data_IF_934205516433
#
_entry.id   IF_934205516433
#
_cell.length_a   1.000
_cell.length_b   1.000
_cell.length_c   1.000
_cell.angle_alpha   90.00
_cell.angle_beta   90.00
_cell.angle_gamma   90.00
#
_symmetry.space_group_name_H-M   'P 1'
#
loop_
_entity.id
_entity.type
_entity.pdbx_description
1 polymer ?
#
# COMPACT_ATOMS: atom_id res chain seq x y z
N UNK A 1 22.83 10.48 15.79
CA UNK A 1 22.05 9.61 15.91
C UNK A 1 21.01 10.07 14.99
N UNK A 2 20.78 9.07 14.06
CA UNK A 2 19.60 8.71 13.52
C UNK A 2 18.36 9.04 14.15
N UNK A 3 17.24 9.25 14.38
CA UNK A 3 16.25 9.12 15.41
C UNK A 3 15.53 8.10 14.96
N UNK A 4 14.91 7.30 15.72
CA UNK A 4 14.16 6.26 15.75
C UNK A 4 12.88 7.08 15.12
N UNK A 5 12.53 6.75 14.02
CA UNK A 5 10.92 7.54 13.28
C UNK A 5 10.28 6.30 13.93
N UNK A 6 8.89 6.73 14.54
CA UNK A 6 8.30 6.10 15.22
C UNK A 6 6.88 5.77 14.06
N UNK A 7 6.85 4.23 13.19
CA UNK A 7 5.72 3.83 12.23
C UNK A 7 4.21 4.57 12.40
N UNK A 8 4.18 4.71 13.79
CA UNK A 8 2.93 5.34 13.76
C UNK A 8 2.57 7.06 13.61
N UNK A 9 3.51 7.40 13.70
CA UNK A 9 3.50 8.95 13.66
C UNK A 9 4.02 9.12 12.10
N UNK A 10 3.75 8.93 11.27
CA UNK A 10 4.49 8.79 9.76
C UNK A 10 2.97 9.13 8.87
N UNK A 11 3.30 9.93 7.98
CA UNK A 11 1.85 9.63 6.94
C UNK A 11 2.84 8.67 5.96
N UNK A 12 1.37 7.63 5.40
CA UNK A 12 1.98 6.78 3.99
C UNK A 12 1.25 7.28 2.75
N UNK A 13 2.12 7.38 1.90
CA UNK A 13 1.65 7.67 0.23
C UNK A 13 1.83 7.08 -0.21
N UNK A 14 0.83 6.73 -1.35
CA UNK A 14 1.05 5.64 -2.62
C UNK A 14 2.51 6.12 -3.71
N UNK A 15 3.05 4.79 -4.21
CA UNK A 15 3.97 5.92 -5.22
C UNK A 15 3.56 5.74 -6.43
N UNK A 16 3.79 6.39 -6.89
CA UNK A 16 3.55 7.08 -8.65
C UNK A 16 3.39 6.17 -9.56
N UNK A 17 4.00 4.91 -9.63
CA UNK A 17 4.00 4.14 -10.47
C UNK A 17 3.19 2.76 -9.93
N UNK A 18 2.23 2.88 -8.84
CA UNK A 18 0.86 2.20 -8.52
C UNK A 18 0.10 2.62 -9.11
N UNK A 19 -0.71 1.84 -9.92
CA UNK A 19 -2.01 2.03 -9.72
C UNK A 19 -3.26 1.71 -9.23
N UNK A 20 -4.25 1.88 -9.11
CA UNK A 20 -5.46 1.10 -8.23
C UNK A 20 -7.04 1.54 -8.94
N UNK A 21 -7.48 0.43 -9.25
CA UNK A 21 -9.01 0.49 -9.30
C UNK A 21 -9.32 -0.41 -8.59
N UNK A 22 -10.96 0.41 -8.35
CA UNK A 22 -11.74 -0.70 -7.47
C UNK A 22 -12.96 -1.56 -8.59
N UNK A 23 -12.99 -2.48 -7.77
CA UNK A 23 -13.86 -3.32 -8.80
C UNK A 23 -15.06 -3.41 -8.44
N UNK A 24 -16.02 -3.65 -9.31
CA UNK A 24 -17.53 -3.41 -8.77
C UNK A 24 -18.06 -4.59 -7.84
N UNK A 25 -17.09 -5.53 -6.91
CA UNK A 25 -16.97 -5.98 -5.75
C UNK A 25 -16.65 -5.34 -4.77
N UNK A 26 -16.20 -3.93 -4.60
CA UNK A 26 -15.57 -3.12 -3.92
C UNK A 26 -14.02 -3.60 -3.57
N UNK A 27 -13.53 -4.71 -3.67
CA UNK A 27 -11.95 -4.82 -3.58
C UNK A 27 -11.28 -4.41 -4.50
N UNK A 28 -10.22 -3.43 -3.90
CA UNK A 28 -8.67 -3.06 -4.95
C UNK A 28 -8.12 -3.79 -5.66
N UNK A 29 -8.40 -3.71 -7.45
CA UNK A 29 -6.86 -4.11 -7.89
C UNK A 29 -5.68 -3.36 -7.83
N UNK A 30 -4.53 -3.40 -7.39
CA UNK A 30 -3.57 -2.76 -7.60
C UNK A 30 -2.62 -3.04 -8.36
N UNK A 31 -2.14 -2.29 -9.15
CA UNK A 31 -1.14 -2.33 -10.19
C UNK A 31 0.50 -1.71 -10.88
N UNK A 32 0.93 -2.48 -11.13
CA UNK A 32 2.25 -1.72 -11.01
C UNK A 32 3.72 -2.54 -11.99
N UNK A 33 4.39 -1.66 -12.39
CA UNK A 33 4.94 -2.61 -13.61
C UNK A 33 5.99 -3.92 -13.20
N UNK A 34 5.84 -4.47 -13.87
CA UNK A 34 6.45 -6.03 -14.02
C UNK A 34 8.15 -5.46 -13.89
N UNK A 35 8.50 -4.84 -15.07
CA UNK A 35 10.39 -4.14 -14.43
C UNK A 35 10.64 -2.96 -14.43
N UNK A 36 11.40 -3.00 -13.42
CA UNK A 36 11.72 -1.83 -12.61
C UNK A 36 12.16 -0.57 -13.51
N UNK A 37 12.46 -0.64 -15.01
CA UNK A 37 13.83 0.03 -16.05
C UNK A 37 12.55 -0.59 -17.35
N UNK A 38 12.22 1.04 -17.80
CA UNK A 38 11.68 0.73 -19.47
C UNK A 38 12.39 0.31 -20.20
N UNK A 39 13.71 -0.13 -20.46
CA UNK A 39 14.70 -0.84 -21.24
C UNK A 39 14.73 -2.45 -20.82
N UNK A 40 14.34 -3.13 -19.84
CA UNK A 40 14.13 -4.28 -19.50
C UNK A 40 12.62 -4.60 -20.09
N UNK A 41 11.25 -3.54 -20.20
CA UNK A 41 10.26 -4.02 -20.29
C UNK A 41 10.27 -3.95 -21.82
N UNK A 42 11.29 -3.06 -22.84
CA UNK A 42 11.84 -3.15 -24.09
C UNK A 42 12.14 -4.50 -24.73
N UNK A 43 13.26 -4.92 -23.96
CA UNK A 43 14.21 -5.82 -24.69
C UNK A 43 13.04 -7.33 -24.03
N UNK A 44 12.72 -7.27 -22.54
CA UNK A 44 12.95 -8.74 -22.13
C UNK A 44 11.27 -8.89 -21.90
N UNK A 45 9.76 -8.47 -22.13
CA UNK A 45 8.48 -8.65 -22.26
C UNK A 45 8.25 -8.86 -23.33
N UNK A 46 7.72 -10.39 -22.83
CA UNK A 46 7.39 -11.60 -24.20
C UNK A 46 6.07 -10.99 -24.83
N UNK A 47 5.88 -11.02 -26.24
CA UNK A 47 4.90 -11.09 -26.92
C UNK A 47 3.28 -10.95 -26.01
N UNK A 48 2.40 -10.20 -25.85
CA UNK A 48 1.34 -10.75 -25.03
C UNK A 48 0.64 -10.87 -23.97
N UNK A 49 2.18 -10.63 -22.97
CA UNK A 49 2.47 -10.46 -21.73
C UNK A 49 2.08 -8.98 -21.14
N UNK A 50 1.16 -8.86 -20.16
CA UNK A 50 0.72 -7.28 -19.65
C UNK A 50 2.01 -6.98 -19.61
N UNK A 51 2.30 -5.67 -19.18
CA UNK A 51 3.48 -5.10 -18.73
C UNK A 51 3.49 -4.19 -17.04
N UNK A 52 2.81 -4.66 -16.72
CA UNK A 52 1.99 -4.50 -14.83
C UNK A 52 1.65 -5.94 -15.32
N UNK A 53 1.81 -5.91 -13.71
CA UNK A 53 1.34 -7.24 -12.77
C UNK A 53 -0.16 -6.20 -11.80
N UNK A 54 -0.87 -7.04 -11.89
CA UNK A 54 -2.17 -6.98 -11.05
C UNK A 54 -2.23 -7.64 -9.86
N UNK A 55 -2.31 -7.58 -9.13
CA UNK A 55 -2.89 -7.89 -7.85
C UNK A 55 -3.97 -6.90 -7.04
N UNK A 56 -5.32 -8.28 -7.06
CA UNK A 56 -6.13 -8.01 -5.81
C UNK A 56 -6.15 -7.79 -4.46
N UNK A 57 -6.23 -6.99 -3.75
CA UNK A 57 -6.37 -6.80 -2.56
C UNK A 57 -7.27 -7.77 -1.98
N UNK A 58 -7.64 -8.41 -0.89
CA UNK A 58 -8.46 -9.09 0.04
C UNK A 58 -9.18 -7.61 1.04
N UNK A 59 -10.61 -8.14 1.38
CA UNK A 59 -11.35 -7.15 2.47
C UNK A 59 -10.63 -5.84 2.87
N UNK A 60 -9.70 -6.29 3.58
CA UNK A 60 -9.10 -5.65 5.01
C UNK A 60 -7.47 -4.58 4.26
N UNK A 61 -6.90 -5.25 2.75
CA UNK A 61 -5.69 -4.94 2.67
C UNK A 61 -6.85 -3.59 1.65
N UNK A 62 -7.61 -3.69 0.45
CA UNK A 62 -8.65 -2.79 0.10
C UNK A 62 -8.72 -1.48 1.46
N UNK A 63 -9.28 -2.01 2.72
CA UNK A 63 -9.64 -0.89 3.47
C UNK A 63 -8.47 -0.03 3.92
N UNK A 64 -7.45 -0.85 3.75
CA UNK A 64 -6.04 0.11 4.52
C UNK A 64 -5.59 0.91 3.27
N UNK A 65 -5.53 0.19 1.77
CA UNK A 65 -5.22 0.61 0.74
C UNK A 65 -5.97 2.33 0.91
N UNK A 66 -7.52 1.84 1.00
CA UNK A 66 -8.44 3.10 0.55
C UNK A 66 -7.97 4.25 1.26
N UNK A 67 -7.43 4.40 2.91
CA UNK A 67 -6.94 4.91 3.59
C UNK A 67 -5.89 5.90 3.67
N UNK A 68 -5.16 5.36 2.75
CA UNK A 68 -3.60 5.45 2.54
C UNK A 68 -3.71 6.92 1.08
N UNK A 69 -3.90 7.77 1.48
CA UNK A 69 -4.33 9.29 0.73
C UNK A 69 -3.09 10.15 0.97
N UNK A 70 -2.34 9.85 1.52
CA UNK A 70 -1.26 10.88 1.41
C UNK A 70 -1.49 11.83 2.96
N UNK A 71 -2.35 11.88 3.92
CA UNK A 71 -3.11 12.84 4.62
C UNK A 71 -2.88 12.05 5.75
N UNK A 72 -3.50 11.13 6.22
CA UNK A 72 -3.71 10.44 7.62
C UNK A 72 -2.28 10.16 8.22
N UNK A 73 -1.70 10.07 9.36
CA UNK A 73 -1.01 9.05 9.69
C UNK A 73 -1.18 7.67 10.22
N UNK A 74 -0.48 6.62 10.03
CA UNK A 74 -0.45 5.29 10.22
C UNK A 74 -1.76 5.11 11.47
N UNK A 75 -1.00 5.81 12.40
CA UNK A 75 -2.14 5.59 13.82
C UNK A 75 -3.69 6.24 13.36
N UNK A 76 -4.01 6.92 12.37
CA UNK A 76 -5.30 7.70 12.50
C UNK A 76 -5.60 6.55 11.51
N UNK A 77 -5.55 5.88 10.61
CA UNK A 77 -5.83 4.84 9.77
C UNK A 77 -5.36 3.66 10.45
N UNK A 78 -5.23 3.41 11.77
CA UNK A 78 -5.50 2.52 12.59
C UNK A 78 -6.80 2.23 13.57
N UNK A 79 -6.95 3.80 13.76
CA UNK A 79 -8.25 3.89 14.73
C UNK A 79 -9.42 4.11 14.08
N UNK A 80 -9.24 4.55 12.53
CA UNK A 80 -10.64 4.55 11.76
C UNK A 80 -10.89 3.27 11.14
N UNK A 81 -9.81 2.03 11.00
CA UNK A 81 -10.48 0.50 10.66
C UNK A 81 -10.51 -0.39 12.13
N UNK A 82 -10.28 0.05 13.38
CA UNK A 82 -10.23 -0.18 14.66
C UNK A 82 -11.95 -0.65 14.89
N UNK A 83 -12.70 0.80 13.99
CA UNK A 83 -14.52 0.44 14.59
C UNK A 83 -14.81 0.12 13.35
N UNK A 84 -14.12 -0.46 12.16
CA UNK A 84 -14.87 -1.15 10.73
C UNK A 84 -14.82 -2.72 11.22
N UNK A 85 -13.82 -3.20 11.97
CA UNK A 85 -13.58 -4.61 12.14
C UNK A 85 -13.67 -5.01 13.38
N UNK A 86 -14.31 -4.55 14.51
CA UNK A 86 -15.23 -4.51 15.82
C UNK A 86 -13.57 -5.10 16.85
N UNK A 87 -12.79 -4.13 16.40
CA UNK A 87 -11.49 -4.11 17.49
C UNK A 87 -10.77 -5.96 17.72
N UNK A 88 -10.55 -6.79 16.62
CA UNK A 88 -10.48 -8.15 16.59
C UNK A 88 -8.82 -7.66 16.99
N UNK A 89 -8.63 -8.94 18.12
CA UNK A 89 -7.21 -8.73 18.77
C UNK A 89 -6.12 -8.62 17.65
N UNK A 90 -4.53 -8.03 18.11
CA UNK A 90 -3.64 -7.81 17.07
C UNK A 90 -4.14 -7.07 16.17
N UNK A 91 -5.43 -6.05 15.98
CA UNK A 91 -5.42 -5.09 14.88
C UNK A 91 -4.57 -4.67 14.32
N UNK A 92 -4.01 -3.32 15.07
CA UNK A 92 -2.64 -2.41 15.24
C UNK A 92 -1.14 -3.14 14.66
N UNK A 93 -0.89 -4.33 15.53
CA UNK A 93 -0.28 -5.01 15.12
C UNK A 93 -0.20 -5.91 13.28
N UNK A 94 -1.17 -5.88 13.24
CA UNK A 94 -1.61 -6.31 11.60
C UNK A 94 -1.32 -5.27 10.73
N UNK A 95 -1.92 -4.43 11.10
CA UNK A 95 -1.91 -2.82 10.05
C UNK A 95 -0.56 -2.49 9.99
N UNK A 96 0.40 -2.06 10.82
CA UNK A 96 1.52 -1.93 10.57
C UNK A 96 2.38 -2.73 10.07
N UNK A 97 2.37 -4.26 10.16
CA UNK A 97 3.01 -5.06 9.29
C UNK A 97 2.82 -4.86 7.91
N UNK A 98 0.94 -5.17 7.42
CA UNK A 98 0.88 -4.89 6.28
C UNK A 98 1.11 -3.04 5.55
N UNK A 99 1.52 -2.14 6.35
CA UNK A 99 2.21 -0.80 5.69
C UNK A 99 3.18 -1.34 5.42
N UNK A 100 4.20 -1.75 6.61
CA UNK A 100 5.35 -2.08 6.40
C UNK A 100 5.78 -2.85 5.11
N UNK A 101 5.18 -4.21 5.32
CA UNK A 101 5.01 -4.44 4.06
C UNK A 101 5.32 -4.11 2.28
N UNK A 102 4.30 -3.23 2.21
CA UNK A 102 3.68 -2.17 1.33
C UNK A 102 4.86 -1.32 1.06
N UNK A 103 5.75 -1.31 2.34
CA UNK A 103 6.65 0.40 2.58
C UNK A 103 8.17 -0.35 1.45
N UNK A 104 8.38 -1.90 2.28
CA UNK A 104 9.54 -2.65 1.64
C UNK A 104 9.11 -2.93 0.08
N UNK A 105 7.94 -3.07 -0.27
CA UNK A 105 7.52 -3.67 -1.82
C UNK A 105 7.74 -2.36 -2.75
N UNK A 106 8.10 -1.17 -1.77
CA UNK A 106 7.93 0.12 -2.46
C UNK A 106 6.41 0.78 -3.12
N UNK A 107 5.82 0.30 -2.99
CA UNK A 107 4.54 0.75 -3.09
C UNK A 107 4.05 1.63 -2.51
N UNK A 108 4.59 1.56 -1.18
CA UNK A 108 4.25 3.43 -0.14
C UNK A 108 5.23 3.65 0.17
N UNK A 109 5.44 5.07 0.07
CA UNK A 109 6.52 5.60 0.57
C UNK A 109 6.10 6.39 1.95
N UNK A 110 6.75 6.50 3.28
CA UNK A 110 6.70 6.73 4.45
C UNK A 110 7.43 8.41 4.79
N UNK A 111 6.42 9.34 5.23
CA UNK A 111 6.85 10.60 5.43
C UNK A 111 6.80 10.61 7.04
N UNK A 112 7.85 11.70 7.48
CA UNK A 112 7.09 12.04 8.78
C UNK A 112 6.80 13.56 8.66
N UNK A 113 5.77 13.26 9.20
CA UNK A 113 4.13 14.81 9.67
C UNK A 113 5.94 16.39 10.22
N UNK A 114 6.23 17.34 9.34
CA UNK A 114 6.96 18.04 10.09
C UNK A 114 6.47 19.03 11.02
#
# INVERSE_FOLDING_TARGET
>A
MKEKINLLDVIPFRSENITAEKGSDGTVTIAFPRFKYEWMRRFLLPKGMSADIHVRLEDHGTAVWELIDGKRTVRRIIEELAEHFNYEENYESRITAYITQLQKDGFVKLVIEN
#
